data_IF_479844616483
#
_entry.id   IF_479844616483
#
_cell.length_a   1.000
_cell.length_b   1.000
_cell.length_c   1.000
_cell.angle_alpha   90.00
_cell.angle_beta   90.00
_cell.angle_gamma   90.00
#
_symmetry.space_group_name_H-M   'P 1'
#
loop_
_entity.id
_entity.type
_entity.pdbx_description
1 polymer ?
#
# COMPACT_ATOMS: atom_id res chain seq x y z
N UNK A 1 -6.76 -4.97 7.49
CA UNK A 1 -6.13 -3.97 6.48
C UNK A 1 -5.15 -2.97 7.39
N UNK A 2 -4.15 -2.98 6.62
CA UNK A 2 -3.19 -2.74 6.76
C UNK A 2 -2.42 -1.24 6.08
N UNK A 3 -2.62 -0.20 6.40
CA UNK A 3 -2.16 1.17 5.98
C UNK A 3 -0.20 0.81 5.26
N UNK A 4 0.25 1.17 4.20
CA UNK A 4 1.80 0.95 3.48
C UNK A 4 2.01 2.36 3.13
N UNK A 5 2.98 3.15 3.38
CA UNK A 5 3.62 4.24 3.07
C UNK A 5 4.26 3.55 1.48
N UNK A 6 4.50 3.69 -0.18
CA UNK A 6 5.42 3.03 -0.49
C UNK A 6 6.35 4.47 -1.15
N UNK A 7 7.43 4.80 -0.72
CA UNK A 7 8.49 5.49 -1.18
C UNK A 7 9.12 5.39 -2.42
N UNK A 8 8.60 6.13 -4.07
CA UNK A 8 8.88 5.79 -4.84
C UNK A 8 8.00 5.54 -6.03
N UNK A 9 7.43 6.30 -7.01
CA UNK A 9 6.63 5.83 -8.06
C UNK A 9 7.27 5.28 -9.17
N UNK A 10 7.95 4.70 -8.93
CA UNK A 10 8.99 3.81 -10.10
C UNK A 10 8.57 2.46 -10.79
N UNK A 11 8.62 1.71 -11.05
CA UNK A 11 8.16 0.24 -11.52
C UNK A 11 8.50 -0.46 -10.42
N UNK A 12 9.58 -0.64 -9.47
CA UNK A 12 9.22 -1.75 -8.40
C UNK A 12 8.22 -0.96 -7.24
N UNK A 13 7.82 -0.05 -6.98
CA UNK A 13 7.36 0.74 -6.36
C UNK A 13 5.54 0.71 -6.48
N UNK A 14 5.70 1.00 -7.76
CA UNK A 14 4.18 0.77 -8.56
C UNK A 14 3.85 -0.92 -8.12
N UNK A 15 4.95 -1.79 -8.59
CA UNK A 15 4.37 -3.21 -8.48
C UNK A 15 3.91 -3.12 -7.29
N UNK A 16 5.02 -3.03 -6.48
CA UNK A 16 4.76 -3.58 -4.78
C UNK A 16 3.34 -2.59 -4.35
N UNK A 17 3.27 -1.65 -4.68
CA UNK A 17 1.61 -0.99 -4.44
C UNK A 17 0.80 -1.31 -4.78
N UNK A 18 0.68 -1.84 -5.92
CA UNK A 18 -0.43 -2.74 -6.11
C UNK A 18 -0.28 -4.25 -5.74
N UNK A 19 0.40 -4.39 -5.75
CA UNK A 19 0.50 -6.18 -5.31
C UNK A 19 0.11 -5.73 -3.68
N UNK A 20 0.15 -5.32 -2.61
CA UNK A 20 -0.17 -4.94 -1.54
C UNK A 20 -1.73 -4.73 -1.66
N UNK A 21 -1.99 -4.02 -2.79
CA UNK A 21 -3.39 -3.17 -3.10
C UNK A 21 -4.31 -4.54 -3.67
N UNK A 22 -3.99 -5.42 -4.11
CA UNK A 22 -4.60 -6.77 -4.71
C UNK A 22 -4.72 -7.25 -3.09
N UNK A 23 -4.01 -7.59 -2.38
CA UNK A 23 -4.41 -8.31 -1.17
C UNK A 23 -5.40 -7.53 -0.23
N UNK A 24 -6.04 -6.47 -0.26
CA UNK A 24 -6.97 -5.74 0.09
C UNK A 24 -6.15 -4.50 1.22
N UNK A 25 -5.42 -4.62 0.82
CA UNK A 25 -4.45 -3.21 1.97
C UNK A 25 -4.50 -1.32 1.68
N UNK A 26 -4.36 -0.51 2.17
CA UNK A 26 -4.57 0.65 1.92
C UNK A 26 -3.17 1.28 1.56
N UNK A 27 -3.15 1.69 0.45
CA UNK A 27 -1.59 2.47 -0.29
C UNK A 27 -1.15 3.68 -0.26
N UNK A 28 -0.51 4.25 0.50
CA UNK A 28 0.20 5.57 -0.05
C UNK A 28 1.20 5.90 -0.55
N UNK A 29 1.01 6.03 -1.51
CA UNK A 29 2.51 6.38 -2.62
C UNK A 29 3.10 7.68 -2.75
N UNK A 30 4.23 7.67 -2.35
CA UNK A 30 4.66 9.43 -2.82
C UNK A 30 5.99 8.86 -3.47
N UNK A 31 6.43 10.33 -4.47
CA UNK A 31 7.11 10.74 -5.32
C UNK A 31 7.17 12.01 -5.75
N UNK A 32 8.53 12.39 -5.75
CA UNK A 32 8.89 13.80 -6.06
C UNK A 32 8.67 14.15 -7.42
N UNK A 33 8.53 12.99 -8.48
CA UNK A 33 8.37 13.27 -9.48
C UNK A 33 6.74 13.37 -10.10
N UNK A 34 6.24 14.76 -10.07
CA UNK A 34 5.08 14.49 -10.41
C UNK A 34 4.28 13.69 -11.85
N UNK A 35 5.42 13.61 -12.75
CA UNK A 35 4.86 12.79 -13.76
C UNK A 35 4.71 11.12 -13.95
N UNK A 36 5.46 10.87 -12.72
CA UNK A 36 5.60 9.25 -11.85
C UNK A 36 4.21 9.13 -11.27
N UNK A 37 3.51 10.18 -10.52
CA UNK A 37 2.42 10.34 -9.98
C UNK A 37 1.55 10.26 -11.09
N UNK A 38 1.24 11.07 -11.84
CA UNK A 38 0.07 11.61 -12.97
C UNK A 38 0.16 10.03 -13.67
N UNK A 39 1.46 9.35 -14.25
CA UNK A 39 0.97 8.28 -14.92
C UNK A 39 0.59 7.00 -14.05
N UNK A 40 0.45 7.11 -12.67
CA UNK A 40 0.62 5.96 -11.78
C UNK A 40 -0.50 4.81 -11.83
N UNK A 41 -1.78 5.82 -11.92
CA UNK A 41 -3.21 5.24 -12.51
C UNK A 41 -3.58 4.28 -13.31
N UNK A 42 -3.05 4.79 -14.70
CA UNK A 42 -2.94 4.35 -15.77
C UNK A 42 -2.02 2.86 -15.88
N UNK A 43 -0.89 3.13 -15.21
CA UNK A 43 -0.24 1.85 -15.18
C UNK A 43 -0.74 0.66 -14.11
N UNK A 44 -1.58 1.20 -12.84
CA UNK A 44 -2.00 0.41 -12.05
C UNK A 44 -3.39 -0.39 -12.68
N UNK A 45 -3.87 0.61 -13.62
CA UNK A 45 -5.26 0.03 -14.56
C UNK A 45 -4.53 -1.36 -15.34
N UNK A 46 -3.65 -0.55 -16.09
CA UNK A 46 -2.60 -1.61 -17.01
C UNK A 46 -2.36 -3.26 -16.20
N UNK A 47 -1.91 -2.92 -14.96
CA UNK A 47 -1.52 -4.24 -13.98
C UNK A 47 -2.76 -5.05 -13.83
N UNK A 48 -4.06 -4.32 -13.37
CA UNK A 48 -5.32 -5.21 -12.88
C UNK A 48 -5.74 -5.89 -14.32
N UNK A 49 -5.69 -5.14 -15.24
CA UNK A 49 -6.18 -5.44 -16.77
C UNK A 49 -5.07 -7.11 -16.83
N UNK A 50 -3.96 -7.28 -17.17
CA UNK A 50 -3.01 -7.86 -17.60
C UNK A 50 -3.34 -8.93 -16.40
N UNK A 51 -3.27 -8.35 -15.60
CA UNK A 51 -3.48 -9.91 -14.22
C UNK A 51 -4.65 -10.27 -14.32
N UNK A 52 -6.03 -9.94 -14.62
CA UNK A 52 -6.92 -10.63 -15.11
C UNK A 52 -6.89 -11.53 -16.31
N UNK A 53 -6.29 -10.81 -17.36
CA UNK A 53 -6.17 -11.97 -18.33
C UNK A 53 -5.57 -12.77 -18.35
N UNK A 54 -4.51 -12.94 -17.22
CA UNK A 54 -3.33 -14.12 -17.03
C UNK A 54 -4.02 -14.94 -15.99
N UNK A 55 -5.31 -14.62 -15.50
CA UNK A 55 -6.40 -15.54 -14.62
C UNK A 55 -5.42 -14.96 -13.08
N UNK A 56 -5.03 -14.35 -12.98
CA UNK A 56 -4.20 -14.01 -11.17
C UNK A 56 -5.41 -13.40 -10.37
N UNK A 57 -6.38 -12.43 -11.27
CA UNK A 57 -7.43 -11.58 -10.43
C UNK A 57 -8.56 -12.52 -11.05
N UNK A 58 -10.14 -12.63 -10.45
CA UNK A 58 -11.38 -12.72 -11.10
C UNK A 58 -12.14 -11.86 -11.49
N UNK A 59 -11.71 -10.33 -10.93
CA UNK A 59 -12.02 -9.10 -11.45
C UNK A 59 -10.60 -8.18 -11.36
N UNK A 60 -10.92 -7.13 -12.65
CA UNK A 60 -9.74 -6.41 -13.18
C UNK A 60 -9.94 -5.02 -12.26
N UNK A 61 -9.94 -5.22 -11.09
CA UNK A 61 -9.83 -4.24 -10.06
C UNK A 61 -9.08 -5.03 -8.29
N UNK A 62 -7.93 -4.39 -8.42
CA UNK A 62 -7.95 -4.71 -6.98
C UNK A 62 -8.71 -4.58 -5.72
N UNK A 63 -8.39 -4.77 -4.66
CA UNK A 63 -8.89 -5.06 -3.55
C UNK A 63 -9.10 -3.72 -2.48
N UNK A 64 -7.76 -3.19 -2.15
CA UNK A 64 -7.22 -2.30 -1.73
C UNK A 64 -7.69 -0.84 -2.23
N UNK A 65 -7.11 -0.09 -1.81
CA UNK A 65 -6.82 1.00 -2.33
C UNK A 65 -5.55 1.98 -1.80
N UNK A 66 -5.15 2.61 -3.44
CA UNK A 66 -3.86 3.37 -3.95
C UNK A 66 -4.26 4.89 -3.76
N UNK A 67 -3.27 5.99 -2.99
CA UNK A 67 -3.51 7.01 -2.56
C UNK A 67 -2.07 7.76 -3.57
N UNK A 68 -1.85 8.28 -4.36
CA UNK A 68 -0.66 8.86 -4.59
C UNK A 68 -0.63 10.60 -4.25
N UNK A 69 0.23 10.58 -3.35
CA UNK A 69 0.15 11.56 -3.07
C UNK A 69 1.61 12.32 -3.35
N UNK A 70 2.02 13.67 -3.39
CA UNK A 70 2.95 14.27 -3.45
C UNK A 70 3.60 14.91 -2.71
N UNK A 71 3.28 14.86 -1.37
CA UNK A 71 3.45 15.54 -0.57
C UNK A 71 4.32 13.70 0.92
N UNK A 72 5.47 14.06 1.26
CA UNK A 72 5.66 12.85 1.91
C UNK A 72 5.29 12.80 3.23
N UNK A 73 5.11 14.01 4.15
CA UNK A 73 4.46 13.74 4.96
C UNK A 73 2.79 13.21 4.98
N UNK A 74 2.01 13.39 4.43
CA UNK A 74 0.97 13.02 4.05
C UNK A 74 0.82 11.51 3.67
N UNK A 75 1.84 10.72 3.04
CA UNK A 75 2.19 9.69 2.72
C UNK A 75 2.61 8.68 3.32
N UNK A 76 3.43 8.99 4.72
CA UNK A 76 4.10 8.27 5.58
C UNK A 76 3.32 8.73 7.26
N UNK A 77 2.06 9.93 7.11
CA UNK A 77 1.25 9.63 8.54
C UNK A 77 0.31 8.41 8.65
N UNK A 78 -0.36 7.91 9.71
CA UNK A 78 -1.14 6.83 9.80
C UNK A 78 -0.66 5.90 9.47
N UNK A 79 0.45 5.57 8.72
CA UNK A 79 0.77 4.25 8.38
C UNK A 79 1.35 2.99 9.69
N UNK A 80 1.63 1.80 9.26
CA UNK A 80 2.09 0.48 9.51
C UNK A 80 3.48 0.38 9.18
N UNK A 81 3.38 0.47 8.19
CA UNK A 81 4.95 0.08 7.03
C UNK A 81 5.30 0.79 6.24
N UNK A 82 6.46 1.02 5.94
CA UNK A 82 7.08 2.16 4.93
C UNK A 82 7.99 0.92 3.84
N UNK A 83 7.77 1.20 2.65
CA UNK A 83 8.81 0.66 1.89
C UNK A 83 9.39 1.49 0.89
N UNK A 84 10.50 2.05 1.35
CA UNK A 84 11.63 2.49 -0.07
C UNK A 84 12.28 1.61 -1.26
N UNK A 85 11.41 2.27 -2.44
CA UNK A 85 11.98 2.04 -3.41
C UNK A 85 12.17 3.03 -4.34
N UNK A 86 13.27 3.86 -4.09
CA UNK A 86 13.74 4.69 -5.36
C UNK A 86 15.03 4.62 -5.65
N UNK A 87 15.54 5.09 -6.70
CA UNK A 87 16.61 4.87 -7.30
C UNK A 87 17.81 4.46 -6.07
N UNK A 88 19.05 3.44 -6.66
CA UNK A 88 19.95 2.71 -5.60
C UNK A 88 20.91 3.70 -6.01
N UNK A 89 20.97 4.79 -4.52
CA UNK A 89 21.96 5.58 -4.10
C UNK A 89 22.00 5.64 -2.65
N UNK A 90 22.93 5.91 -2.23
CA UNK A 90 22.77 5.74 -0.87
C UNK A 90 22.61 7.13 0.35
N UNK A 91 23.11 8.05 -0.28
CA UNK A 91 22.95 9.79 0.10
C UNK A 91 21.25 9.67 0.11
N UNK A 92 20.56 9.72 -1.16
CA UNK A 92 19.24 9.86 -1.59
C UNK A 92 18.31 9.07 -0.54
N UNK A 93 18.80 7.35 -0.24
CA UNK A 93 17.74 6.71 0.59
C UNK A 93 17.93 7.34 1.95
N UNK A 94 19.41 7.59 2.31
CA UNK A 94 19.25 7.91 3.95
C UNK A 94 18.44 9.37 4.11
N UNK A 95 18.79 10.09 3.17
CA UNK A 95 18.24 11.37 3.81
C UNK A 95 16.44 11.08 3.46
N UNK A 96 15.81 10.14 2.46
CA UNK A 96 14.26 9.88 2.10
C UNK A 96 13.66 9.38 3.52
N UNK A 97 14.53 8.95 3.81
CA UNK A 97 13.67 7.33 4.76
C UNK A 97 14.17 8.26 6.24
N UNK A 98 14.93 9.07 6.71
CA UNK A 98 15.56 10.04 7.61
C UNK A 98 14.19 11.21 7.82
N UNK A 99 13.93 11.75 6.19
CA UNK A 99 12.80 12.73 6.38
C UNK A 99 11.50 11.96 6.99
N UNK A 100 11.23 10.80 6.22
CA UNK A 100 10.18 10.01 5.98
C UNK A 100 9.95 9.70 8.13
N UNK A 101 10.81 9.25 8.72
CA UNK A 101 10.81 8.80 10.11
C UNK A 101 10.35 9.93 10.79
N UNK A 102 10.80 11.53 10.24
CA UNK A 102 10.46 12.32 11.27
C UNK A 102 8.91 12.69 11.25
N UNK A 103 8.24 12.25 10.13
CA UNK A 103 6.82 12.79 9.89
C UNK A 103 5.87 10.99 9.95
N UNK A 104 6.26 9.93 10.15
CA UNK A 104 5.72 8.90 10.24
C UNK A 104 5.75 8.69 12.09
N UNK A 105 4.74 7.76 12.19
CA UNK A 105 4.02 7.08 13.58
C UNK A 105 5.32 6.47 14.48
N UNK A 106 4.82 6.89 15.63
CA UNK A 106 6.31 5.97 16.25
C UNK A 106 5.99 4.50 16.40
N UNK A 107 7.26 4.10 16.00
CA UNK A 107 7.19 2.26 16.03
C UNK A 107 6.95 1.93 14.74
N UNK A 108 6.55 2.83 13.59
CA UNK A 108 6.72 2.59 11.53
C UNK A 108 7.64 1.34 11.71
N UNK A 109 7.29 0.38 10.71
CA UNK A 109 8.59 -0.39 10.15
C UNK A 109 9.07 0.28 8.92
N UNK A 110 10.48 0.29 8.62
CA UNK A 110 10.55 0.89 7.61
C UNK A 110 11.53 -0.03 6.56
N UNK A 111 10.53 -0.38 5.70
CA UNK A 111 11.76 -1.92 4.83
C UNK A 111 12.11 -0.58 3.48
N UNK A 112 13.66 -1.14 3.35
CA UNK A 112 14.11 -1.19 1.80
C UNK A 112 14.45 -1.99 0.76
N UNK A 113 14.23 -1.62 -0.62
CA UNK A 113 13.72 -2.07 -1.53
C UNK A 113 15.28 -2.63 -2.33
N UNK A 114 16.32 -2.49 -1.27
CA UNK A 114 17.57 -2.12 -1.95
C UNK A 114 18.44 -3.52 -2.53
N UNK A 115 18.97 -3.24 -3.46
CA UNK A 115 19.42 -4.45 -4.13
C UNK A 115 20.79 -4.92 -3.75
N UNK A 116 21.92 -3.62 -3.50
CA UNK A 116 23.32 -3.99 -3.51
C UNK A 116 23.62 -2.94 -1.99
N UNK A 117 22.89 -2.01 -1.86
CA UNK A 117 23.73 -1.17 -0.93
C UNK A 117 23.52 -1.67 0.60
N UNK A 118 24.67 -1.31 1.44
CA UNK A 118 24.76 -1.57 2.94
C UNK A 118 23.59 -0.99 3.38
N UNK A 119 23.17 -2.02 4.62
CA UNK A 119 21.78 -1.75 5.30
C UNK A 119 21.96 -0.83 6.73
N UNK A 120 22.89 -0.92 7.22
CA UNK A 120 23.53 -0.40 8.42
C UNK A 120 23.87 1.33 7.59
N UNK A 121 23.68 1.41 6.61
CA UNK A 121 24.82 2.58 5.95
C UNK A 121 23.48 3.15 5.52
N UNK A 122 22.58 3.29 4.93
CA UNK A 122 21.44 3.05 4.52
C UNK A 122 20.11 3.72 5.55
N UNK A 123 20.36 3.03 6.81
CA UNK A 123 19.69 3.13 8.41
C UNK A 123 20.32 3.89 9.73
N UNK A 124 21.97 4.74 8.86
CA UNK A 124 22.78 5.35 9.64
C UNK A 124 22.06 6.56 10.89
N UNK A 125 21.35 7.48 9.88
CA UNK A 125 20.98 8.65 11.03
C UNK A 125 19.21 8.24 11.55
N UNK A 126 19.06 7.03 11.16
CA UNK A 126 17.73 6.82 11.99
C UNK A 126 17.81 6.73 13.28
N UNK A 127 16.67 7.01 14.27
CA UNK A 127 16.82 7.51 15.62
C UNK A 127 16.21 6.01 16.26
N UNK A 128 15.27 5.18 15.78
CA UNK A 128 15.19 3.59 15.66
C UNK A 128 14.90 2.49 14.57
N UNK A 129 16.69 2.65 14.70
CA UNK A 129 17.10 1.46 13.81
C UNK A 129 16.80 0.06 13.65
N UNK A 130 16.39 -0.04 15.02
CA UNK A 130 15.70 -1.30 15.33
C UNK A 130 13.99 -1.61 14.33
N UNK A 131 13.48 -0.86 14.01
CA UNK A 131 12.45 -0.62 13.52
C UNK A 131 12.63 -0.93 11.42
N UNK A 132 14.01 -0.86 11.35
CA UNK A 132 14.56 -0.28 10.05
C UNK A 132 14.93 -2.29 9.35
N UNK A 133 14.67 -2.69 8.03
CA UNK A 133 14.76 -3.82 7.51
C UNK A 133 15.15 -4.08 6.61
N UNK A 134 15.78 -4.40 5.41
CA UNK A 134 15.64 -4.58 3.93
C UNK A 134 14.56 -5.89 3.52
N UNK A 135 13.70 -5.55 2.84
CA UNK A 135 12.91 -6.67 2.01
C UNK A 135 12.64 -6.02 0.43
N UNK A 136 13.54 -7.20 -0.04
CA UNK A 136 13.06 -6.75 -1.47
C UNK A 136 12.46 -7.69 -2.19
N UNK A 137 11.20 -7.03 -2.98
CA UNK A 137 10.87 -7.79 -3.55
C UNK A 137 11.90 -8.23 -5.09
N UNK A 138 11.27 -9.51 -5.57
CA UNK A 138 11.61 -9.89 -7.14
C UNK A 138 10.39 -9.69 -8.22
N UNK A 139 11.30 -9.05 -9.21
CA UNK A 139 10.61 -9.05 -10.17
C UNK A 139 10.42 -9.96 -11.42
N UNK A 140 9.09 -10.58 -11.40
CA UNK A 140 7.92 -9.68 -11.25
C UNK A 140 7.26 -10.05 -10.32
N UNK A 141 6.85 -8.58 -9.68
CA UNK A 141 6.58 -8.93 -8.49
C UNK A 141 5.03 -9.66 -7.90
N UNK A 142 4.18 -9.35 -9.00
CA UNK A 142 2.84 -10.19 -8.93
C UNK A 142 2.81 -11.67 -8.99
N UNK A 143 4.27 -12.18 -9.72
CA UNK A 143 4.56 -13.63 -9.96
C UNK A 143 5.27 -14.24 -9.14
N UNK A 144 6.18 -13.77 -9.11
CA UNK A 144 7.69 -13.82 -7.92
C UNK A 144 6.87 -14.27 -6.08
N UNK A 145 6.41 -14.65 -5.93
CA UNK A 145 6.22 -14.48 -4.69
C UNK A 145 7.29 -14.50 -3.47
N UNK A 146 8.56 -14.75 -3.64
CA UNK A 146 9.41 -14.47 -3.13
C UNK A 146 10.02 -13.18 -2.78
N UNK A 147 10.02 -12.96 -1.39
CA UNK A 147 10.67 -11.71 -0.63
C UNK A 147 11.91 -11.86 0.12
N UNK A 148 13.10 -11.12 -0.38
CA UNK A 148 14.33 -11.49 0.37
C UNK A 148 14.46 -10.70 1.65
N UNK A 149 14.44 -11.10 2.81
CA UNK A 149 14.97 -10.40 3.57
C UNK A 149 16.11 -10.10 4.08
N UNK A 150 16.79 -9.03 4.23
CA UNK A 150 18.07 -8.74 5.00
C UNK A 150 17.71 -7.69 6.48
N UNK A 151 18.11 -8.10 6.91
CA UNK A 151 18.27 -7.46 8.49
C UNK A 151 19.63 -6.63 8.68
N UNK A 152 19.78 -5.11 8.76
CA UNK A 152 20.66 -4.44 9.43
C UNK A 152 20.93 -4.96 10.85
N UNK A 153 22.75 -4.55 11.11
CA UNK A 153 22.86 -5.25 12.57
C UNK A 153 22.07 -4.66 13.75
N UNK A 154 21.43 -3.74 13.53
CA UNK A 154 20.30 -3.09 14.25
C UNK A 154 18.81 -3.66 14.52
N UNK A 155 18.58 -4.69 13.21
CA UNK A 155 16.98 -4.72 12.91
C UNK A 155 16.64 -5.71 14.38
N UNK A 156 15.75 -5.12 14.89
CA UNK A 156 15.23 -6.32 16.03
C UNK A 156 14.42 -7.68 15.30
N UNK A 157 13.89 -8.31 16.13
CA UNK A 157 13.50 -9.47 16.06
C UNK A 157 11.78 -9.95 16.10
N UNK A 158 11.36 -8.62 16.67
CA UNK A 158 10.07 -7.95 16.76
C UNK A 158 9.68 -7.18 15.03
N UNK A 159 10.66 -6.78 14.83
CA UNK A 159 10.38 -5.93 13.46
C UNK A 159 10.53 -7.07 12.21
N UNK A 160 11.25 -8.26 12.53
CA UNK A 160 11.18 -9.48 10.92
C UNK A 160 10.28 -9.98 11.43
N UNK A 161 9.42 -10.33 12.65
CA UNK A 161 8.40 -11.04 13.44
C UNK A 161 6.70 -10.31 12.57
N UNK A 162 6.85 -9.10 12.79
CA UNK A 162 5.91 -8.17 11.80
C UNK A 162 5.97 -8.57 10.65
N UNK A 163 6.84 -8.06 10.34
CA UNK A 163 7.36 -8.41 8.54
C UNK A 163 6.92 -9.14 8.01
N UNK A 164 7.50 -10.33 8.21
CA UNK A 164 6.70 -11.70 8.44
C UNK A 164 5.11 -12.00 8.42
N UNK A 165 4.59 -11.26 9.36
CA UNK A 165 3.19 -12.09 9.45
C UNK A 165 2.75 -11.09 8.09
N UNK A 166 2.62 -9.96 8.08
CA UNK A 166 2.81 -9.42 6.83
C UNK A 166 2.52 -9.85 5.54
N UNK A 167 3.61 -10.38 5.53
CA UNK A 167 3.72 -10.84 3.78
C UNK A 167 3.60 -12.24 3.71
N UNK A 168 3.49 -13.25 4.63
CA UNK A 168 2.81 -14.45 4.96
C UNK A 168 1.37 -14.53 4.93
N UNK A 169 0.69 -13.24 5.24
CA UNK A 169 -0.69 -13.19 4.90
C UNK A 169 -1.11 -12.88 3.46
N UNK A 170 0.04 -12.31 2.69
CA UNK A 170 -0.41 -12.12 1.37
C UNK A 170 0.42 -13.65 0.20
N UNK A 171 0.65 -14.62 0.86
CA UNK A 171 1.38 -15.74 0.12
C UNK A 171 2.55 -15.35 -0.49
N UNK A 172 2.84 -14.52 0.39
CA UNK A 172 4.92 -14.10 -0.22
C UNK A 172 5.88 -15.70 0.73
N UNK A 173 6.58 -15.79 0.25
CA UNK A 173 7.76 -16.79 0.02
C UNK A 173 8.99 -16.41 0.87
N UNK A 174 9.19 -15.62 1.97
CA UNK A 174 10.63 -15.11 3.04
C UNK A 174 11.70 -15.98 2.77
N UNK A 175 12.83 -15.52 2.55
CA UNK A 175 13.96 -16.00 2.85
C UNK A 175 15.04 -15.20 3.22
N UNK A 176 16.27 -15.69 4.15
CA UNK A 176 16.85 -14.82 4.28
C UNK A 176 18.22 -14.63 3.36
N UNK A 177 18.70 -13.18 3.59
CA UNK A 177 20.18 -13.34 2.60
C UNK A 177 21.46 -13.62 2.87
N UNK A 178 21.45 -14.85 1.97
CA UNK A 178 22.94 -15.33 2.58
C UNK A 178 24.07 -15.25 2.19
N UNK A 179 23.85 -14.45 1.31
CA UNK A 179 25.68 -13.85 0.15
C UNK A 179 25.82 -12.53 0.03
N UNK A 180 26.46 -12.11 -0.29
CA UNK A 180 26.45 -10.61 -0.96
C UNK A 180 26.07 -10.42 -1.63
N UNK A 181 25.85 -11.05 -2.72
CA UNK A 181 25.00 -11.28 -4.29
C UNK A 181 23.55 -11.67 -3.80
N UNK A 182 23.08 -10.18 -4.51
CA UNK A 182 21.22 -10.94 -4.37
C UNK A 182 20.61 -11.78 -5.60
N UNK A 183 20.01 -12.80 -5.42
CA UNK A 183 19.30 -13.46 -6.20
C UNK A 183 18.60 -12.49 -7.38
N UNK A 184 18.76 -12.53 -8.54
CA UNK A 184 18.57 -11.78 -9.75
C UNK A 184 17.72 -13.18 -10.36
N UNK A 185 16.50 -13.41 -10.57
CA UNK A 185 16.14 -14.28 -11.87
C UNK A 185 16.00 -14.23 -13.28
N UNK A 186 17.28 -14.89 -13.95
CA UNK A 186 16.36 -15.05 -15.37
C UNK A 186 15.21 -14.80 -16.03
N UNK A 187 15.39 -14.62 -17.18
CA UNK A 187 13.74 -14.83 -17.68
C UNK A 187 13.06 -16.16 -17.55
N UNK A 188 13.90 -17.00 -18.19
CA UNK A 188 13.27 -18.20 -18.16
C UNK A 188 12.73 -18.94 -16.41
N UNK A 189 13.60 -18.52 -15.63
CA UNK A 189 13.22 -18.72 -13.93
C UNK A 189 11.98 -17.74 -13.45
N UNK A 190 11.88 -16.95 -14.41
CA UNK A 190 10.84 -15.91 -13.85
C UNK A 190 9.19 -16.56 -15.04
N UNK A 191 9.81 -16.92 -15.85
CA UNK A 191 8.40 -17.31 -16.29
C UNK A 191 7.90 -18.71 -15.71
N UNK A 192 8.83 -19.79 -15.58
CA UNK A 192 8.65 -20.95 -14.64
C UNK A 192 8.03 -20.17 -13.09
N UNK A 193 8.30 -19.65 -12.51
CA UNK A 193 7.63 -18.97 -11.99
C UNK A 193 6.27 -18.73 -11.85
N UNK A 194 6.29 -17.70 -12.87
CA UNK A 194 4.54 -17.02 -13.39
C UNK A 194 3.71 -18.49 -13.94
N UNK A 195 4.16 -19.64 -14.56
CA UNK A 195 2.98 -20.46 -14.64
C UNK A 195 3.24 -21.35 -13.64
N UNK A 196 3.80 -21.22 -12.69
CA UNK A 196 3.82 -22.16 -11.38
C UNK A 196 2.47 -21.36 -10.31
N UNK A 197 2.50 -19.78 -10.31
CA UNK A 197 1.73 -19.01 -9.94
C UNK A 197 0.77 -19.37 -9.93
N UNK A 198 0.08 -18.87 -11.85
CA UNK A 198 -0.77 -19.32 -12.23
C UNK A 198 -1.67 -20.43 -11.80
N UNK A 199 -0.86 -21.79 -11.97
CA UNK A 199 -1.18 -23.19 -11.31
C UNK A 199 -2.27 -22.95 -10.87
N UNK A 200 -1.16 -22.78 -9.03
CA UNK A 200 -1.54 -22.54 -7.58
C UNK A 200 -3.03 -21.89 -7.24
N UNK A 201 -3.37 -20.72 -8.11
CA UNK A 201 -4.07 -19.98 -8.03
C UNK A 201 -5.76 -20.66 -8.84
N UNK A 202 -5.45 -21.40 -9.98
CA UNK A 202 -6.41 -21.78 -10.24
C UNK A 202 -6.34 -23.31 -9.60
N UNK A 203 -5.74 -23.85 -8.89
CA UNK A 203 -6.27 -24.78 -7.95
C UNK A 203 -6.74 -24.61 -7.00
N UNK A 204 -6.51 -23.36 -6.48
CA UNK A 204 -7.20 -23.16 -5.27
C UNK A 204 -8.60 -22.36 -5.69
N UNK A 205 -8.70 -21.74 -6.40
CA UNK A 205 -10.16 -21.34 -7.15
C UNK A 205 -11.57 -22.36 -6.90
N UNK A 206 -10.46 -23.92 -7.20
CA UNK A 206 -12.11 -24.91 -6.45
C UNK A 206 -12.50 -24.86 -4.97
N UNK A 207 -11.66 -24.12 -4.43
CA UNK A 207 -12.33 -24.64 -2.63
C UNK A 207 -11.86 -22.83 -2.55
N UNK A 208 -13.26 -22.37 -2.20
CA UNK A 208 -13.46 -20.81 -1.96
C UNK A 208 -13.12 -20.73 -0.46
N UNK A 209 -11.92 -20.88 -0.07
CA UNK A 209 -11.74 -19.74 1.29
C UNK A 209 -12.08 -18.73 0.74
N UNK A 210 -12.92 -17.91 1.52
CA UNK A 210 -13.72 -17.02 2.17
C UNK A 210 -12.62 -17.25 3.21
N UNK A 211 -11.07 -16.78 3.09
CA UNK A 211 -10.61 -16.27 4.55
C UNK A 211 -11.22 -15.44 4.99
N UNK A 212 -12.35 -15.56 5.90
CA UNK A 212 -12.78 -14.78 6.86
C UNK A 212 -11.48 -14.15 7.95
N UNK A 213 -10.89 -13.47 7.45
CA UNK A 213 -9.66 -13.26 8.10
C UNK A 213 -9.44 -12.41 9.62
N UNK A 214 -9.86 -12.82 10.17
CA UNK A 214 -9.61 -12.05 11.77
C UNK A 214 -8.84 -11.90 11.74
N UNK A 215 -9.11 -10.17 12.29
CA UNK A 215 -7.98 -9.26 12.60
C UNK A 215 -7.17 -9.58 13.68
N UNK A 216 -5.69 -9.96 13.70
CA UNK A 216 -5.53 -10.43 15.08
C UNK A 216 -4.82 -8.37 15.70
N UNK A 217 -4.85 -8.32 16.73
CA UNK A 217 -4.59 -6.97 16.84
C UNK A 217 -2.92 -7.30 16.89
N UNK A 218 -2.36 -5.84 16.80
CA UNK A 218 -1.03 -5.82 16.44
C UNK A 218 -0.35 -4.80 17.72
N UNK A 219 -0.81 -4.91 18.78
CA UNK A 219 -0.53 -3.55 19.52
C UNK A 219 -0.64 -4.53 20.99
N UNK A 220 0.68 -4.55 21.67
CA UNK A 220 0.83 -4.93 23.16
C UNK A 220 0.20 -4.05 23.62
N UNK A 221 -1.00 -4.05 23.88
CA UNK A 221 -1.59 -2.49 25.36
C UNK A 221 -2.71 -3.52 25.83
N UNK A 222 -1.63 -3.53 27.07
CA UNK A 222 -2.58 -4.37 28.63
C UNK A 222 -3.41 -3.08 28.93
N UNK A 223 -4.71 -3.87 28.37
CA UNK A 223 -6.05 -3.32 29.60
C UNK A 223 -6.81 -4.47 30.14
N UNK A 224 -6.13 -4.23 31.77
CA UNK A 224 -7.34 -5.60 32.17
C UNK A 224 -8.55 -4.92 32.30
N UNK A 225 -9.80 -6.16 31.70
CA UNK A 225 -10.79 -6.21 32.42
C UNK A 225 -12.03 -5.27 31.85
N UNK A 226 -13.16 -5.47 31.50
CA UNK A 226 -13.96 -6.42 31.52
C UNK A 226 -15.47 -7.05 31.50
N UNK A 227 -15.75 -7.92 31.23
CA UNK A 227 -17.17 -8.50 31.55
C UNK A 227 -18.21 -8.65 29.80
N UNK A 228 -18.76 -9.82 29.42
CA UNK A 228 -20.15 -10.07 30.01
C UNK A 228 -20.73 -10.53 27.86
N UNK A 229 -20.78 -12.27 27.84
CA UNK A 229 -20.92 -12.20 27.01
C UNK A 229 -22.77 -11.99 26.68
N UNK A 230 -22.54 -12.64 25.02
CA UNK A 230 -23.74 -13.22 24.38
C UNK A 230 -24.10 -13.30 23.05
N UNK A 231 -24.18 -14.96 22.35
CA UNK A 231 -24.41 -14.84 20.96
C UNK A 231 -26.33 -14.31 20.97
N UNK A 232 -26.01 -14.60 19.39
CA UNK A 232 -27.93 -15.40 18.29
C UNK A 232 -27.97 -14.39 17.05
N UNK A 233 -27.98 -14.89 16.23
CA UNK A 233 -28.20 -16.36 15.60
C UNK A 233 -29.32 -15.39 14.79
N UNK A 234 -29.18 -15.66 13.03
CA UNK A 234 -30.12 -15.91 11.74
C UNK A 234 -31.35 -15.33 11.81
N UNK A 235 -31.45 -14.59 10.78
CA UNK A 235 -32.38 -15.06 9.71
C UNK A 235 -32.93 -14.10 8.34
N UNK A 236 -33.12 -14.53 7.39
CA UNK A 236 -33.37 -14.30 5.47
C UNK A 236 -34.41 -12.99 5.31
N UNK A 237 -33.92 -12.81 3.97
CA UNK A 237 -34.78 -12.02 3.20
C UNK A 237 -34.21 -11.67 2.22
N UNK A 238 -34.27 -13.03 1.14
CA UNK A 238 -34.69 -12.43 -0.35
C UNK A 238 -35.66 -11.57 -1.20
N UNK A 239 -34.69 -10.83 -1.62
CA UNK A 239 -35.86 -10.10 -2.98
C UNK A 239 -34.42 -9.14 -3.93
N UNK A 240 -34.55 -10.16 -5.31
CA UNK A 240 -34.22 -9.45 -6.27
C UNK A 240 -34.85 -8.39 -6.82
N UNK A 241 -34.37 -7.38 -6.53
CA UNK A 241 -34.69 -6.01 -8.24
C UNK A 241 -33.70 -5.84 -8.91
N UNK A 242 -33.09 -6.05 -9.94
CA UNK A 242 -31.87 -5.47 -11.08
C UNK A 242 -32.85 -4.46 -11.00
N UNK A 243 -31.87 -3.61 -11.00
CA UNK A 243 -31.69 -2.38 -11.35
C UNK A 243 -30.21 -1.63 -11.31
N UNK A 244 -29.65 -1.67 -12.68
CA UNK A 244 -27.88 -1.58 -12.79
C UNK A 244 -27.74 -0.20 -12.28
N UNK A 245 -26.80 -0.26 -11.56
CA UNK A 245 -26.14 1.05 -10.69
C UNK A 245 -25.21 1.52 -11.69
N UNK A 246 -25.50 2.07 -12.97
CA UNK A 246 -24.73 3.07 -13.57
C UNK A 246 -24.45 4.13 -12.28
N UNK A 247 -23.09 4.09 -13.27
CA UNK A 247 -21.66 5.44 -12.87
C UNK A 247 -22.24 5.89 -11.68
N UNK A 248 -21.67 5.99 -10.24
CA UNK A 248 -21.60 6.64 -8.90
C UNK A 248 -21.12 8.12 -9.71
N UNK A 249 -21.57 8.68 -10.25
CA UNK A 249 -20.65 10.12 -10.02
C UNK A 249 -19.42 10.71 -9.88
N UNK A 250 -18.37 10.37 -10.83
CA UNK A 250 -17.22 10.73 -10.61
C UNK A 250 -16.60 12.17 -10.48
N UNK A 251 -17.85 13.01 -11.30
CA UNK A 251 -17.33 14.87 -10.95
C UNK A 251 -17.44 15.21 -10.21
N UNK A 252 -16.46 16.19 -9.88
CA UNK A 252 -16.33 17.57 -8.99
C UNK A 252 -18.18 18.16 -8.69
N UNK A 253 -18.21 17.91 -7.05
CA UNK A 253 -19.22 18.72 -6.77
C UNK A 253 -19.73 19.97 -6.78
N UNK A 254 -18.51 20.48 -7.07
CA UNK A 254 -18.42 22.05 -7.55
C UNK A 254 -18.95 22.34 -9.11
N UNK A 255 -17.96 22.02 -10.02
CA UNK A 255 -17.89 22.74 -11.00
C UNK A 255 -18.63 21.55 -12.08
N UNK A 256 -18.81 20.22 -11.66
CA UNK A 256 -19.73 19.46 -12.49
C UNK A 256 -18.55 19.09 -13.64
N UNK A 257 -17.50 19.51 -13.74
CA UNK A 257 -17.03 19.15 -15.38
C UNK A 257 -15.33 18.43 -15.17
N UNK A 258 -14.72 18.73 -13.64
CA UNK A 258 -13.92 17.92 -13.98
C UNK A 258 -13.72 16.82 -13.02
N UNK A 259 -13.11 15.72 -12.80
CA UNK A 259 -13.05 14.60 -12.15
C UNK A 259 -12.97 14.81 -10.29
N UNK A 260 -13.29 14.37 -9.72
CA UNK A 260 -13.18 14.47 -8.14
C UNK A 260 -11.46 13.78 -8.26
N UNK A 261 -10.75 14.84 -7.91
CA UNK A 261 -8.61 14.33 -7.63
C UNK A 261 -8.36 14.98 -6.38
N UNK A 262 -9.16 15.37 -5.19
CA UNK A 262 -8.75 16.28 -3.94
C UNK A 262 -9.61 15.28 -2.79
N UNK A 263 -8.96 15.70 -1.62
CA UNK A 263 -9.31 15.17 -0.58
C UNK A 263 -9.23 16.55 0.73
N UNK A 264 -10.35 16.85 1.29
CA UNK A 264 -10.29 17.83 2.48
C UNK A 264 -9.91 17.37 3.86
N UNK A 265 -8.46 17.83 4.08
CA UNK A 265 -7.40 17.00 5.12
C UNK A 265 -8.73 17.08 6.20
N UNK A 266 -8.87 17.96 6.81
CA UNK A 266 -9.90 18.23 7.86
C UNK A 266 -11.23 16.82 8.03
N UNK A 267 -12.14 16.10 6.80
CA UNK A 267 -13.14 15.72 6.75
C UNK A 267 -13.10 14.44 6.14
N UNK A 268 -11.58 13.92 5.29
CA UNK A 268 -11.20 13.54 4.59
C UNK A 268 -12.44 13.13 3.18
N UNK A 269 -13.21 13.39 2.77
CA UNK A 269 -14.59 14.05 2.15
C UNK A 269 -13.56 14.17 0.54
N UNK A 270 -14.18 13.18 -0.41
CA UNK A 270 -13.52 12.75 -1.76
C UNK A 270 -14.80 13.64 -3.02
N UNK A 271 -14.96 14.80 -2.46
CA UNK A 271 -16.35 15.52 -3.52
C UNK A 271 -15.84 16.69 -4.42
N UNK A 272 -14.71 16.67 -4.99
CA UNK A 272 -14.09 17.94 -5.69
C UNK A 272 -12.87 17.54 -6.26
N UNK A 273 -13.10 18.44 -7.34
CA UNK A 273 -11.49 18.62 -8.15
C UNK A 273 -10.59 19.75 -7.36
N UNK A 274 -9.33 19.21 -7.29
CA UNK A 274 -8.16 19.80 -7.07
C UNK A 274 -8.32 21.33 -6.77
N UNK A 275 -8.49 22.51 -7.85
CA UNK A 275 -9.10 23.68 -8.43
C UNK A 275 -10.53 24.01 -7.28
N UNK A 276 -11.01 23.04 -7.26
CA UNK A 276 -12.51 23.97 -6.81
C UNK A 276 -12.04 23.69 -5.48
N UNK A 277 -11.57 22.43 -4.45
CA UNK A 277 -11.28 22.59 -3.61
C UNK A 277 -9.96 23.44 -3.02
N UNK A 278 -9.39 24.30 -3.49
CA UNK A 278 -8.61 25.40 -3.97
C UNK A 278 -9.13 26.44 -3.35
N UNK A 279 -10.19 26.67 -4.24
CA UNK A 279 -11.09 28.07 -4.19
C UNK A 279 -11.72 27.68 -3.07
N UNK A 280 -12.84 26.59 -2.77
CA UNK A 280 -13.17 26.81 -1.23
C UNK A 280 -11.82 27.00 -0.32
N UNK A 281 -11.17 26.72 -0.40
CA UNK A 281 -9.72 26.99 0.92
C UNK A 281 -9.31 28.21 1.17
N UNK A 282 -9.06 28.85 -0.08
CA UNK A 282 -9.15 30.44 -0.36
C UNK A 282 -9.78 31.36 0.14
N UNK A 283 -10.99 30.70 -0.14
CA UNK A 283 -12.25 31.93 0.32
C UNK A 283 -12.69 31.44 1.76
N UNK A 284 -12.12 30.33 2.66
CA UNK A 284 -12.00 29.62 3.95
C UNK A 284 -13.95 29.14 4.11
N UNK A 285 -14.33 28.93 3.03
CA UNK A 285 -15.83 28.42 2.75
C UNK A 285 -15.55 26.81 3.36
N UNK A 286 -16.14 26.68 4.12
CA UNK A 286 -16.64 25.13 4.68
C UNK A 286 -16.65 23.88 3.66
N UNK A 287 -16.32 22.60 4.08
CA UNK A 287 -16.68 21.67 2.96
C UNK A 287 -18.17 21.75 2.66
N UNK A 288 -18.26 20.95 2.17
CA UNK A 288 -19.40 21.10 1.07
C UNK A 288 -20.19 20.04 1.27
N UNK A 289 -20.00 18.86 2.03
CA UNK A 289 -20.71 17.54 2.38
C UNK A 289 -20.52 18.17 3.74
N UNK A 290 -20.10 18.14 5.06
CA UNK A 290 -20.32 18.36 6.25
C UNK A 290 -19.85 19.54 7.08
N UNK A 291 -20.20 20.76 6.12
CA UNK A 291 -19.73 21.91 6.54
C UNK A 291 -19.08 22.49 7.47
N UNK A 292 -17.71 20.72 7.71
CA UNK A 292 -16.34 21.74 8.58
C UNK A 292 -15.64 22.72 8.26
N UNK A 293 -14.40 23.55 8.66
CA UNK A 293 -13.82 24.09 8.40
C UNK A 293 -12.69 23.11 7.53
N UNK A 294 -12.04 24.26 6.46
CA UNK A 294 -11.12 23.36 5.17
C UNK A 294 -9.69 24.21 6.09
N UNK A 295 -8.76 22.81 6.27
CA UNK A 295 -7.70 23.49 7.24
C UNK A 295 -6.54 23.17 5.92
N UNK A 296 -6.90 22.41 5.32
CA UNK A 296 -5.84 21.99 4.13
C UNK A 296 -6.38 21.30 3.24
N UNK A 297 -5.98 21.20 1.93
CA UNK A 297 -6.49 20.30 0.69
C UNK A 297 -5.45 19.54 -0.54
N UNK A 298 -5.47 18.20 0.13
CA UNK A 298 -5.07 17.19 -0.53
C UNK A 298 -4.96 17.10 -2.38
N UNK A 299 -4.18 17.33 -3.54
CA UNK A 299 -4.41 16.31 -4.21
C UNK A 299 -4.86 15.08 -4.69
N UNK A 300 -5.33 14.46 -4.94
CA UNK A 300 -5.07 12.65 -5.44
C UNK A 300 -4.92 12.77 -6.77
N UNK A 301 -4.04 12.20 -7.33
CA UNK A 301 -3.45 11.47 -8.66
C UNK A 301 -4.14 10.43 -9.05
N UNK A 302 -5.42 10.49 -9.29
CA UNK A 302 -6.39 9.39 -9.93
C UNK A 302 -6.65 9.63 -11.63
#
# INVERSE_FOLDING_TARGET
MVRIAILGCGTMGLKIAGNFAYYGHIIKIFDSDLKQLDSACDRIHHDEDQLYRDGLIEMPKFLGQILCLNRLEDAVKDVEFIFECIIENIELKQALIEKAAQFAPAGVIICSNTMRLDLDKISENLSHKENFVGARFLFPVYYVPEVELNPSNSTSTQTIGALRKLLEEMDKVLYFRSSSDPLILDEEQREVRRKARVESLKKSSGIMVVRGRTLPELTSSNRISHGGARSDLIDHGNNASNNSLSNENVDCSICMDRPRNSVIRSCNHFVTCYECARLLYNRKDPCPVCRKRIDDVIRVYT
#
